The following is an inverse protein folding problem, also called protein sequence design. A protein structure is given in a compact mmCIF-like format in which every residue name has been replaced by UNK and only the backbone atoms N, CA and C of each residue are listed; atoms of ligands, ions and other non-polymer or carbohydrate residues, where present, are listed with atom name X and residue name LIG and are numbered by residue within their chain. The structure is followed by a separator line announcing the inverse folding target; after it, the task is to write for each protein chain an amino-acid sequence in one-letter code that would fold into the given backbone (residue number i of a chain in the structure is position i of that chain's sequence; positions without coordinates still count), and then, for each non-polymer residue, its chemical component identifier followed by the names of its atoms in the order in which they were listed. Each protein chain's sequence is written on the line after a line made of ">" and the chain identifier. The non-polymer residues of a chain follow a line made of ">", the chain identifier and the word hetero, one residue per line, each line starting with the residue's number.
data_IF_588612924989
#
_entry.id   IF_588612924989
#
_cell.length_a   1.000
_cell.length_b   1.000
_cell.length_c   1.000
_cell.angle_alpha   90.00
_cell.angle_beta   90.00
_cell.angle_gamma   90.00
#
_symmetry.space_group_name_H-M   'P 1'
#
loop_
_entity.id
_entity.type
_entity.pdbx_description
1 polymer ?
#
# COMPACT_ATOMS: atom_id res chain seq x y z
N UNK A 1 6.13 -4.61 -18.60
CA UNK A 1 4.81 -3.67 -18.15
C UNK A 1 5.40 -2.92 -17.61
N UNK A 2 5.13 -1.77 -16.79
CA UNK A 2 6.29 -0.69 -16.73
C UNK A 2 5.08 -0.28 -15.24
N UNK A 3 6.01 -0.53 -13.94
CA UNK A 3 5.33 -0.68 -12.52
C UNK A 3 5.82 0.85 -12.24
N UNK A 4 4.29 1.22 -11.49
CA UNK A 4 4.96 2.35 -10.30
C UNK A 4 4.88 2.08 -9.46
N UNK A 5 4.99 2.28 -8.01
CA UNK A 5 4.94 2.40 -6.94
C UNK A 5 5.15 3.25 -5.81
N UNK A 6 3.52 3.39 -5.74
CA UNK A 6 3.55 4.03 -4.51
C UNK A 6 3.64 3.80 -2.99
N UNK A 7 4.64 4.20 -2.25
CA UNK A 7 4.77 3.35 -0.95
C UNK A 7 4.35 4.80 0.70
N UNK A 8 3.77 4.04 1.44
CA UNK A 8 2.55 5.11 2.06
C UNK A 8 3.24 4.48 3.80
N UNK A 9 4.13 5.42 4.30
CA UNK A 9 4.63 5.72 5.65
C UNK A 9 4.55 6.58 6.43
N UNK A 10 4.88 6.75 7.58
CA UNK A 10 4.82 7.89 8.63
C UNK A 10 5.56 8.70 8.37
N UNK A 11 7.28 8.33 7.95
CA UNK A 11 7.82 10.02 7.86
C UNK A 11 9.31 9.06 7.34
N UNK A 12 9.45 7.68 6.70
CA UNK A 12 10.71 7.33 6.35
C UNK A 12 10.81 6.96 4.79
N UNK A 13 11.58 7.44 3.91
CA UNK A 13 11.86 7.21 2.26
C UNK A 13 12.51 5.74 2.10
N UNK A 14 12.53 4.93 2.58
CA UNK A 14 13.71 3.82 3.31
C UNK A 14 13.05 2.88 1.99
N UNK A 15 11.67 2.49 1.86
CA UNK A 15 10.88 1.52 1.11
C UNK A 15 11.43 2.11 -0.32
N UNK A 16 10.97 3.61 -0.83
CA UNK A 16 10.90 3.70 -1.78
C UNK A 16 11.87 3.85 -2.48
N UNK A 17 13.20 4.39 -1.46
CA UNK A 17 14.40 4.18 -2.20
C UNK A 17 14.75 2.75 -2.66
N UNK A 18 14.55 2.10 -1.77
CA UNK A 18 14.60 0.40 -2.08
C UNK A 18 14.15 0.54 -3.18
N UNK A 19 12.84 0.60 -3.67
CA UNK A 19 12.16 0.14 -4.77
C UNK A 19 12.64 0.83 -6.06
N UNK A 20 12.78 1.88 -5.40
CA UNK A 20 13.92 2.59 -6.90
C UNK A 20 15.04 2.09 -7.48
N UNK A 21 15.57 1.42 -6.42
CA UNK A 21 16.87 0.84 -6.92
C UNK A 21 17.17 -0.55 -8.08
N UNK A 22 15.33 -0.67 -7.70
CA UNK A 22 15.01 -1.79 -9.02
C UNK A 22 14.71 -1.85 -10.59
N UNK A 23 14.87 -0.17 -10.60
CA UNK A 23 14.55 0.38 -11.67
C UNK A 23 12.52 0.39 -11.74
N UNK A 24 12.17 0.49 -10.84
CA UNK A 24 11.02 0.57 -11.10
C UNK A 24 10.57 2.07 -10.28
N UNK A 25 9.41 3.04 -10.88
CA UNK A 25 9.54 4.41 -10.82
C UNK A 25 8.83 4.08 -9.07
N UNK A 26 8.95 4.74 -8.03
CA UNK A 26 8.69 4.82 -7.06
C UNK A 26 8.89 6.07 -6.70
N UNK A 27 7.63 6.51 -5.33
CA UNK A 27 7.05 7.64 -4.82
C UNK A 27 6.73 7.37 -3.31
N UNK A 28 7.35 8.04 -2.36
CA UNK A 28 7.03 8.26 -0.94
C UNK A 28 5.69 9.10 -1.10
N UNK A 29 4.76 8.55 0.13
CA UNK A 29 3.44 9.11 0.24
C UNK A 29 3.88 9.44 1.85
N UNK A 30 4.21 10.69 2.49
CA UNK A 30 4.32 10.68 4.05
C UNK A 30 3.01 10.74 4.36
N UNK A 31 2.48 9.56 5.53
CA UNK A 31 1.15 9.81 5.58
C UNK A 31 0.84 10.80 7.52
N UNK A 32 1.98 11.25 7.99
CA UNK A 32 2.01 12.09 9.19
C UNK A 32 1.77 11.28 10.48
N UNK A 33 1.99 10.47 10.41
CA UNK A 33 1.05 9.53 11.71
C UNK A 33 -0.43 8.84 11.37
N UNK A 34 -0.84 9.04 9.99
CA UNK A 34 -1.82 8.01 9.73
C UNK A 34 -1.68 6.55 9.59
N UNK A 35 -2.75 5.55 10.36
CA UNK A 35 -2.62 4.17 10.41
C UNK A 35 -2.71 3.73 9.28
N UNK A 36 -2.90 4.64 7.95
CA UNK A 36 -4.01 4.05 6.79
C UNK A 36 -3.92 4.80 5.58
N UNK A 37 -4.06 4.54 4.73
CA UNK A 37 -4.47 5.65 3.41
C UNK A 37 -5.87 5.10 2.95
N UNK A 38 -6.10 6.58 2.41
CA UNK A 38 -7.87 6.49 2.03
C UNK A 38 -7.58 6.77 0.68
N UNK A 39 -8.83 7.28 -0.03
CA UNK A 39 -8.75 7.23 -1.78
C UNK A 39 -8.27 8.22 -1.71
N UNK A 40 -8.62 9.71 -0.75
CA UNK A 40 -7.77 11.28 -1.30
C UNK A 40 -6.36 11.32 -1.55
N UNK A 41 -5.41 10.46 -0.25
CA UNK A 41 -4.39 10.44 -0.19
C UNK A 41 -4.04 9.48 -1.63
N UNK A 42 -4.91 8.92 -1.83
CA UNK A 42 -4.29 7.94 -3.00
C UNK A 42 -4.31 8.41 -4.04
N UNK A 43 -5.11 9.35 -4.34
CA UNK A 43 -5.71 10.09 -5.57
C UNK A 43 -4.53 11.52 -5.71
N UNK A 44 -3.64 11.90 -4.97
CA UNK A 44 -2.77 12.31 -4.25
C UNK A 44 -1.45 11.63 -4.50
N UNK A 45 -1.43 10.97 -4.55
CA UNK A 45 0.13 9.65 -4.71
C UNK A 45 -0.02 9.10 -6.26
N UNK A 46 -1.62 9.30 -6.76
CA UNK A 46 -1.70 9.02 -8.39
C UNK A 46 -0.93 10.05 -9.17
N UNK A 47 -1.41 11.40 -8.38
CA UNK A 47 -1.30 12.48 -9.67
C UNK A 47 0.69 12.94 -9.36
N UNK A 48 1.63 12.78 -8.09
CA UNK A 48 2.67 12.48 -8.11
C UNK A 48 3.48 11.44 -8.82
N UNK A 49 2.69 10.59 -8.37
CA UNK A 49 3.19 9.55 -9.51
C UNK A 49 3.49 9.29 -10.54
N UNK A 50 2.26 9.94 -11.52
CA UNK A 50 1.85 10.36 -12.83
C UNK A 50 2.21 9.05 -13.69
N UNK A 51 0.97 9.31 -14.47
CA UNK A 51 0.81 7.42 -14.80
C UNK A 51 1.04 7.42 -16.24
N UNK A 52 1.53 8.31 -17.17
CA UNK A 52 1.48 8.42 -18.35
C UNK A 52 2.55 7.23 -18.98
N UNK A 53 3.57 7.13 -18.19
CA UNK A 53 4.33 5.42 -18.43
C UNK A 53 3.99 4.35 -17.39
N UNK A 54 2.92 4.26 -16.84
CA UNK A 54 2.61 3.39 -15.69
C UNK A 54 1.73 2.55 -16.03
N UNK A 55 1.51 1.27 -16.40
CA UNK A 55 0.89 -0.20 -16.82
C UNK A 55 0.21 -0.19 -15.55
N UNK A 56 0.72 -0.44 -14.60
CA UNK A 56 0.71 -1.25 -13.39
C UNK A 56 0.86 -0.01 -12.12
N UNK A 57 -0.08 0.74 -11.31
CA UNK A 57 0.52 0.89 -10.05
C UNK A 57 -0.15 0.75 -9.05
N UNK A 58 1.38 -0.28 -7.92
CA UNK A 58 1.17 -0.62 -6.64
C UNK A 58 0.96 0.48 -5.89
N UNK A 59 0.18 0.10 -4.73
CA UNK A 59 0.38 1.39 -3.53
C UNK A 59 0.43 -0.27 -2.05
N UNK A 60 1.76 -0.22 -1.96
CA UNK A 60 2.29 -0.29 -0.19
C UNK A 60 1.26 0.30 0.96
N UNK A 61 0.57 -0.18 1.60
CA UNK A 61 0.00 0.24 2.39
C UNK A 61 0.72 0.49 3.64
N UNK A 62 0.30 1.52 4.77
CA UNK A 62 1.10 1.14 6.48
C UNK A 62 0.90 0.13 6.53
N UNK A 63 1.95 -0.49 7.17
CA UNK A 63 1.74 -2.22 8.06
C UNK A 63 1.03 -2.13 9.19
N UNK A 64 -0.31 -2.26 9.13
CA UNK A 64 -1.34 -2.40 10.06
C UNK A 64 -2.52 -3.44 9.22
N UNK A 65 -2.92 -4.25 10.48
CA UNK A 65 -3.83 -5.05 10.05
C UNK A 65 -5.57 -4.48 10.27
N UNK A 66 -5.60 -3.91 11.03
CA UNK A 66 -7.04 -2.98 11.27
C UNK A 66 -7.36 -1.81 10.16
N UNK A 67 -6.76 -0.62 10.81
CA UNK A 67 -7.13 0.75 10.26
C UNK A 67 -7.16 0.42 8.84
N UNK A 68 -5.99 -0.20 7.66
CA UNK A 68 -6.20 0.06 6.49
C UNK A 68 -7.56 -0.77 5.78
N UNK A 69 -8.23 -1.69 6.17
CA UNK A 69 -9.48 -2.79 6.34
C UNK A 69 -11.10 -1.88 6.22
N UNK A 70 -10.92 -0.89 6.53
CA UNK A 70 -11.86 0.53 7.23
C UNK A 70 -11.89 1.42 5.43
N UNK A 71 -10.64 1.24 5.22
CA UNK A 71 -10.86 2.27 3.81
C UNK A 71 -10.45 2.29 2.54
N UNK A 72 -11.72 2.44 2.26
CA UNK A 72 -11.32 2.27 0.14
C UNK A 72 -10.07 2.87 0.18
N UNK A 73 -9.03 2.77 -1.06
CA UNK A 73 -8.28 3.49 -1.25
C UNK A 73 -8.61 3.99 -3.45
N UNK A 74 -9.65 3.00 -3.80
CA UNK A 74 -10.15 2.89 -4.80
C UNK A 74 -9.25 1.93 -5.77
N UNK A 75 -8.84 1.30 -5.14
CA UNK A 75 -8.11 -0.16 -5.81
C UNK A 75 -8.48 -0.97 -6.30
N UNK A 76 -8.04 -1.45 -7.88
CA UNK A 76 -8.56 -2.42 -8.59
C UNK A 76 -8.59 -3.37 -7.85
N UNK A 77 -8.04 -4.18 -7.26
CA UNK A 77 -7.67 -5.28 -6.15
C UNK A 77 -6.75 -5.25 -5.17
N UNK A 78 -7.12 -5.48 -4.05
CA UNK A 78 -6.55 -5.15 -2.65
C UNK A 78 -6.25 -6.86 -2.43
N UNK A 79 -4.43 -6.86 -2.31
CA UNK A 79 -3.68 -8.50 -1.76
C UNK A 79 -3.16 -8.02 -0.48
N UNK A 80 -3.11 -8.70 0.50
CA UNK A 80 -2.89 -8.85 1.70
C UNK A 80 -1.90 -9.81 2.05
N UNK A 81 -0.85 -9.63 2.60
CA UNK A 81 0.66 -10.58 2.97
C UNK A 81 0.44 -10.69 4.43
N UNK A 82 0.67 -11.92 4.66
CA UNK A 82 0.39 -12.53 5.64
C UNK A 82 2.15 -13.37 6.20
N UNK A 83 2.66 -13.15 6.91
CA UNK A 83 3.95 -13.70 6.93
C UNK A 83 3.95 -14.72 8.65
N UNK A 84 4.68 -15.68 7.89
CA UNK A 84 5.15 -17.01 9.02
C UNK A 84 5.17 -17.15 10.38
N UNK A 85 6.05 -16.11 10.80
CA UNK A 85 6.20 -15.24 11.98
C UNK A 85 5.46 -14.65 13.14
N UNK A 86 4.24 -14.38 12.23
CA UNK A 86 3.12 -13.07 12.87
C UNK A 86 2.40 -14.30 13.45
N UNK A 87 2.24 -15.46 12.66
CA UNK A 87 0.83 -16.39 13.49
C UNK A 87 0.01 -16.85 12.69
N UNK A 88 -0.56 -17.96 12.83
CA UNK A 88 -1.57 -19.02 11.94
C UNK A 88 -3.09 -18.47 12.45
N UNK A 89 -3.07 -17.74 13.21
CA UNK A 89 -4.46 -17.08 14.40
C UNK A 89 -4.38 -15.91 13.80
N UNK A 90 -4.46 -15.02 12.81
CA UNK A 90 -4.40 -13.67 12.52
C UNK A 90 -5.57 -13.71 11.48
N UNK A 91 -6.05 -14.53 10.68
CA UNK A 91 -7.66 -14.79 10.24
C UNK A 91 -8.84 -14.67 11.17
N UNK A 92 -7.92 -15.35 12.27
CA UNK A 92 -9.19 -15.45 13.38
C UNK A 92 -9.23 -13.98 14.40
N UNK A 93 -8.24 -13.80 14.19
CA UNK A 93 -7.91 -11.88 14.75
C UNK A 93 -8.40 -10.95 14.34
N UNK A 94 -8.63 -10.52 12.66
CA UNK A 94 -8.42 -9.41 12.39
C UNK A 94 -9.11 -9.72 10.80
N UNK A 95 -10.53 -10.40 10.82
CA UNK A 95 -10.88 -10.84 10.29
C UNK A 95 -11.65 -10.13 8.91
N UNK A 96 -11.73 -9.01 9.21
CA UNK A 96 -12.46 -7.62 8.57
C UNK A 96 -11.14 -7.58 7.01
N UNK A 97 -10.32 -7.30 7.31
CA UNK A 97 -9.03 -7.59 6.33
C UNK A 97 -8.53 -8.57 5.64
N UNK A 98 -9.09 -10.36 6.42
CA UNK A 98 -8.71 -11.19 5.23
C UNK A 98 -10.29 -11.47 4.37
N UNK A 99 -11.21 -10.72 5.07
CA UNK A 99 -12.40 -10.83 4.40
C UNK A 99 -12.72 -9.67 3.38
N UNK A 100 -11.56 -8.43 2.89
CA UNK A 100 -11.95 -7.55 1.90
C UNK A 100 -10.91 -7.36 1.17
N UNK A 101 -10.22 -8.60 1.38
CA UNK A 101 -8.64 -8.98 0.44
C UNK A 101 -8.92 -9.87 -0.54
N UNK A 102 -8.50 -9.47 -2.03
CA UNK A 102 -9.12 -10.30 -3.05
C UNK A 102 -7.83 -11.27 -2.94
N UNK A 103 -6.51 -11.06 -3.30
CA UNK A 103 -5.73 -12.14 -2.49
C UNK A 103 -4.71 -12.16 -1.70
#
# INVERSE_FOLDING_TARGET
>A
MRIGVMEADIDSDVDADTIAQTGAKAIQIHTGGMCHLDADMTRQGIESLGTKDVDLAILENVGNLVCPAEFDTGAVKNAMILSVPEGDDKPLKYPLMFSICDV
#
